data_IF_297021317902
#
_entry.id   IF_297021317902
#
_cell.length_a   1.000
_cell.length_b   1.000
_cell.length_c   1.000
_cell.angle_alpha   90.00
_cell.angle_beta   90.00
_cell.angle_gamma   90.00
#
_symmetry.space_group_name_H-M   'P 1'
#
loop_
_entity.id
_entity.type
_entity.pdbx_description
1 polymer ?
#
# COMPACT_ATOMS: atom_id res chain seq x y z
N UNK A 1 11.06 9.40 -16.06
CA UNK A 1 11.48 9.57 -17.00
C UNK A 1 10.79 8.99 -18.31
N UNK A 2 9.37 8.59 -18.35
CA UNK A 2 8.50 9.14 -19.58
C UNK A 2 7.86 9.92 -19.47
N UNK A 3 6.74 10.40 -18.66
CA UNK A 3 6.46 11.57 -17.98
C UNK A 3 7.16 12.60 -18.39
N UNK A 4 8.16 12.66 -18.27
CA UNK A 4 9.12 14.14 -17.69
C UNK A 4 9.38 14.00 -19.39
N UNK A 5 9.39 13.21 -20.17
CA UNK A 5 9.98 13.47 -21.64
C UNK A 5 8.66 13.88 -22.29
N UNK A 6 7.39 13.49 -22.09
CA UNK A 6 6.23 14.30 -22.42
C UNK A 6 5.82 15.62 -21.98
N UNK A 7 6.54 16.25 -20.95
CA UNK A 7 6.22 17.47 -19.98
C UNK A 7 7.73 17.95 -20.48
N UNK A 8 8.70 17.75 -21.40
CA UNK A 8 9.85 18.64 -21.31
C UNK A 8 9.93 19.23 -21.67
N UNK A 9 8.76 20.08 -23.01
CA UNK A 9 8.32 21.42 -23.13
C UNK A 9 7.44 21.92 -22.30
N UNK A 10 7.18 21.61 -21.11
CA UNK A 10 6.80 22.22 -19.67
C UNK A 10 4.81 22.87 -20.46
N UNK A 11 4.67 22.20 -21.54
CA UNK A 11 3.00 22.60 -22.05
C UNK A 11 1.91 22.10 -20.95
N UNK A 12 1.84 21.28 -20.45
CA UNK A 12 1.47 21.26 -19.20
C UNK A 12 1.99 21.47 -17.90
N UNK A 13 0.93 22.03 -16.87
CA UNK A 13 1.45 22.91 -15.89
C UNK A 13 1.47 21.88 -14.62
N UNK A 14 2.30 20.58 -14.81
CA UNK A 14 2.25 19.60 -13.81
C UNK A 14 3.74 19.33 -13.09
N UNK A 15 4.02 19.42 -12.33
CA UNK A 15 5.42 18.93 -11.41
C UNK A 15 5.34 17.05 -11.40
N UNK A 16 6.50 16.70 -12.07
CA UNK A 16 6.75 15.10 -12.38
C UNK A 16 8.28 14.93 -11.17
N UNK A 17 7.83 14.57 -9.84
CA UNK A 17 8.89 14.07 -8.93
C UNK A 17 9.00 12.58 -8.31
N UNK A 18 10.11 11.95 -7.87
CA UNK A 18 10.07 11.41 -7.48
C UNK A 18 10.29 11.33 -5.81
N UNK A 19 8.85 10.95 -5.28
CA UNK A 19 8.83 10.90 -3.91
C UNK A 19 9.70 9.99 -2.71
N UNK A 20 10.01 10.80 -1.63
CA UNK A 20 10.78 9.68 -0.70
C UNK A 20 9.50 9.64 0.43
N UNK A 21 9.39 8.27 -0.16
CA UNK A 21 8.18 7.31 0.65
C UNK A 21 9.01 6.06 0.58
N UNK A 22 8.63 5.10 1.67
CA UNK A 22 8.88 3.66 1.67
C UNK A 22 7.49 3.09 2.43
N UNK A 23 7.04 2.32 1.48
CA UNK A 23 5.73 1.67 2.20
C UNK A 23 6.31 0.37 2.68
N UNK A 24 5.62 0.08 4.11
CA UNK A 24 5.54 -1.08 4.93
C UNK A 24 4.06 -1.53 4.58
N UNK A 25 4.00 -3.06 4.25
CA UNK A 25 2.88 -3.68 4.64
C UNK A 25 2.69 -4.54 5.92
N UNK A 26 1.15 -4.23 6.74
CA UNK A 26 1.27 -4.59 7.85
C UNK A 26 -0.26 -5.82 7.05
N UNK A 27 -0.01 -6.73 7.58
CA UNK A 27 -0.79 -8.00 6.85
C UNK A 27 -1.16 -9.10 7.92
N UNK A 28 -2.49 -9.41 7.74
CA UNK A 28 -2.75 -10.87 8.68
C UNK A 28 -4.21 -10.62 9.48
N UNK A 29 -4.62 -11.38 10.19
CA UNK A 29 -5.31 -11.73 11.60
C UNK A 29 -5.58 -10.56 12.71
N UNK A 30 -4.05 -10.41 12.73
CA UNK A 30 -3.75 -9.20 13.79
C UNK A 30 -3.51 -7.76 13.48
N UNK A 31 -3.42 -7.49 12.24
CA UNK A 31 -2.91 -6.20 11.53
C UNK A 31 -3.54 -5.01 12.12
N UNK A 32 -5.17 -5.12 11.98
CA UNK A 32 -6.02 -3.63 12.85
C UNK A 32 -5.16 -3.59 14.33
N UNK A 33 -5.11 -4.77 15.47
CA UNK A 33 -4.81 -4.75 16.55
C UNK A 33 -3.21 -4.13 16.27
N UNK A 34 -2.30 -4.47 15.73
CA UNK A 34 -0.74 -3.66 15.74
C UNK A 34 -1.02 -2.64 15.45
N UNK A 35 -1.81 -2.14 14.39
CA UNK A 35 -2.44 -0.82 13.38
C UNK A 35 -2.18 0.63 14.67
N UNK A 36 -3.87 -0.17 15.78
CA UNK A 36 -4.13 0.53 16.87
C UNK A 36 -3.10 1.32 17.27
N UNK A 37 -2.40 0.17 17.76
CA UNK A 37 -1.15 0.36 18.72
C UNK A 37 -0.23 1.56 18.40
N UNK A 38 0.13 1.23 16.64
CA UNK A 38 1.11 2.09 16.72
C UNK A 38 0.55 3.82 15.67
N UNK A 39 -1.17 3.48 15.79
CA UNK A 39 -1.25 5.13 15.54
C UNK A 39 -2.31 5.38 16.85
N UNK A 40 -2.87 4.59 17.95
CA UNK A 40 -3.04 5.04 18.81
C UNK A 40 -4.53 5.71 18.55
N UNK A 41 -5.37 6.37 19.07
CA UNK A 41 -6.24 7.09 18.52
C UNK A 41 -6.60 8.16 17.54
N UNK A 42 -5.31 8.71 17.09
CA UNK A 42 -5.21 9.44 15.69
C UNK A 42 -6.07 8.72 14.53
N UNK A 43 -6.19 7.81 14.04
CA UNK A 43 -6.48 7.05 13.36
C UNK A 43 -7.98 5.96 13.77
N UNK A 44 -9.19 6.10 13.03
CA UNK A 44 -10.46 4.86 13.40
C UNK A 44 -10.09 3.88 12.51
N UNK A 45 -8.98 3.06 13.15
CA UNK A 45 -8.73 1.82 12.53
C UNK A 45 -9.91 0.73 11.95
N UNK A 46 -10.71 0.85 13.14
CA UNK A 46 -11.93 -0.21 13.23
C UNK A 46 -13.03 -0.26 11.88
N UNK A 47 -12.91 1.19 11.57
CA UNK A 47 -14.04 1.72 10.90
C UNK A 47 -13.46 2.00 9.47
N UNK A 48 -12.02 2.06 8.95
CA UNK A 48 -11.38 2.15 7.97
C UNK A 48 -11.55 1.61 6.88
N UNK A 49 -12.56 1.82 5.43
CA UNK A 49 -13.10 1.14 5.09
C UNK A 49 -11.51 0.59 3.96
N UNK A 50 -12.25 -0.18 3.29
CA UNK A 50 -10.77 -0.85 2.28
C UNK A 50 -10.66 0.28 1.04
N UNK A 51 -9.41 0.49 1.10
CA UNK A 51 -8.81 1.73 0.04
C UNK A 51 -8.86 2.77 0.88
N UNK A 52 -9.48 2.83 1.97
CA UNK A 52 -9.53 4.30 2.80
C UNK A 52 -8.03 4.68 3.76
N UNK A 53 -8.13 6.38 3.22
CA UNK A 53 -6.16 6.75 3.81
C UNK A 53 -6.80 7.90 4.52
N UNK A 54 -5.72 7.54 5.72
CA UNK A 54 -6.04 8.56 6.48
C UNK A 54 -4.31 9.02 6.78
N UNK A 55 -3.93 10.03 7.72
CA UNK A 55 -2.84 10.35 7.74
C UNK A 55 -2.21 10.24 9.24
N UNK A 56 -1.41 9.13 9.58
CA UNK A 56 -1.14 9.61 11.05
C UNK A 56 0.35 9.25 12.15
N UNK A 57 0.82 9.24 12.89
CA UNK A 57 2.28 8.93 13.48
C UNK A 57 2.20 7.80 13.31
N UNK A 58 3.50 7.23 12.76
CA UNK A 58 3.57 5.83 13.26
C UNK A 58 5.23 6.14 13.82
N UNK A 59 5.61 5.81 15.00
CA UNK A 59 6.82 5.64 15.82
C UNK A 59 7.22 7.19 15.82
N UNK A 60 6.14 8.30 16.14
CA UNK A 60 6.37 9.54 16.30
C UNK A 60 6.55 10.53 14.68
N UNK A 61 6.57 9.29 13.54
CA UNK A 61 7.09 9.64 12.44
C UNK A 61 5.71 10.00 11.21
N UNK A 62 5.61 11.28 10.78
CA UNK A 62 4.15 11.03 9.72
C UNK A 62 4.44 10.10 8.08
N UNK A 63 3.35 9.46 8.76
CA UNK A 63 2.78 8.33 7.81
C UNK A 63 1.08 8.96 6.91
N UNK A 64 1.20 8.04 5.44
CA UNK A 64 -0.09 7.54 5.20
C UNK A 64 -0.50 6.30 5.35
N UNK A 65 -1.65 5.85 5.98
CA UNK A 65 -2.35 4.60 6.10
C UNK A 65 -3.15 4.59 5.21
N UNK A 66 -2.80 2.86 4.31
CA UNK A 66 -3.96 2.91 3.88
C UNK A 66 -4.58 1.27 4.42
N UNK A 67 -5.96 1.47 4.14
CA UNK A 67 -6.45 -0.32 4.29
C UNK A 67 -6.33 -1.14 2.96
N UNK A 68 -5.06 -1.39 2.21
CA UNK A 68 -4.83 -1.74 1.54
C UNK A 68 -3.48 -2.99 1.50
N UNK A 69 -3.34 -3.67 0.45
CA UNK A 69 -2.46 -5.21 0.30
C UNK A 69 -2.37 -5.95 -0.10
N UNK A 70 -1.53 -6.69 -0.90
CA UNK A 70 -1.18 -7.10 -1.80
C UNK A 70 -1.12 -8.96 -1.55
N UNK A 71 -1.47 -9.96 -0.48
CA UNK A 71 -1.79 -10.87 0.21
C UNK A 71 -3.05 -11.65 0.01
N UNK A 72 -4.16 -10.55 -0.18
CA UNK A 72 -5.35 -11.44 0.18
C UNK A 72 -5.79 -10.92 1.20
N UNK A 73 -4.83 -11.05 2.46
CA UNK A 73 -5.36 -10.72 4.17
C UNK A 73 -5.58 -9.45 4.65
N UNK A 74 -6.62 -9.13 5.14
CA UNK A 74 -6.85 -8.02 5.83
C UNK A 74 -5.30 -7.28 6.20
N UNK A 75 -5.14 -6.38 6.28
CA UNK A 75 -4.13 -5.21 6.37
C UNK A 75 -3.67 -3.94 6.00
N UNK A 76 -2.66 -3.56 6.11
CA UNK A 76 -2.47 -1.74 5.91
C UNK A 76 -1.16 -1.83 5.34
N UNK A 77 -1.15 -0.81 4.29
CA UNK A 77 -0.23 -0.03 3.75
C UNK A 77 0.68 1.25 4.85
N UNK A 78 1.92 0.97 5.50
CA UNK A 78 2.32 2.36 6.10
C UNK A 78 2.82 3.06 5.09
N UNK A 79 2.97 3.90 4.76
CA UNK A 79 3.57 5.32 3.73
C UNK A 79 4.35 6.58 4.47
N UNK A 80 5.57 5.81 4.57
CA UNK A 80 6.35 7.05 5.49
C UNK A 80 6.90 7.95 4.73
N UNK A 81 6.93 9.33 4.46
CA UNK A 81 7.42 10.42 4.22
C UNK A 81 8.87 10.86 4.67
N UNK A 82 9.82 11.05 4.19
CA UNK A 82 11.31 11.45 4.22
C UNK A 82 12.07 10.64 4.49
N UNK A 83 11.70 8.85 4.00
CA UNK A 83 12.21 7.72 4.24
C UNK A 83 13.15 7.64 4.51
N UNK A 84 14.21 8.41 3.55
CA UNK A 84 15.63 8.37 3.33
C UNK A 84 16.25 8.84 5.19
N UNK A 85 15.52 9.32 5.97
CA UNK A 85 15.96 9.80 7.54
C UNK A 85 15.17 9.18 8.04
N UNK A 86 13.93 8.42 7.87
CA UNK A 86 13.40 7.98 8.85
C UNK A 86 12.59 6.71 8.96
N UNK A 87 13.29 5.87 7.92
CA UNK A 87 12.93 4.84 7.57
C UNK A 87 13.62 3.70 8.56
N UNK A 88 14.37 3.54 9.44
CA UNK A 88 15.05 2.90 10.09
C UNK A 88 13.95 2.89 11.96
N UNK A 89 13.78 4.21 12.00
CA UNK A 89 13.19 4.46 13.22
C UNK A 89 11.80 4.03 13.31
N UNK A 90 11.12 4.14 12.09
CA UNK A 90 9.61 3.68 12.15
C UNK A 90 9.87 2.24 11.91
N UNK A 91 10.45 1.49 11.03
CA UNK A 91 10.74 -0.24 10.89
C UNK A 91 11.32 -0.95 12.71
N UNK A 92 11.82 -0.02 13.39
CA UNK A 92 11.83 -0.28 14.62
C UNK A 92 11.11 0.10 15.70
N UNK A 93 9.91 0.72 15.56
CA UNK A 93 8.84 1.21 16.00
C UNK A 93 7.91 0.21 16.09
N UNK A 94 7.58 -0.36 14.44
CA UNK A 94 6.61 -1.39 14.14
C UNK A 94 7.22 -2.62 14.48
N UNK A 95 8.65 -2.82 14.33
CA UNK A 95 8.79 -4.46 15.05
C UNK A 95 8.72 -4.02 16.63
N UNK A 96 9.28 -3.41 17.54
CA UNK A 96 8.67 -3.23 19.51
C UNK A 96 7.41 -3.21 19.39
N UNK A 97 6.38 -2.77 18.20
CA UNK A 97 4.96 -2.84 19.19
C UNK A 97 4.40 -4.10 18.09
N UNK A 98 4.51 -4.98 17.44
CA UNK A 98 4.68 -6.19 16.84
C UNK A 98 4.92 -7.67 17.71
N UNK A 99 6.28 -7.02 19.03
CA UNK A 99 5.96 -8.70 19.57
C UNK A 99 5.03 -9.33 20.31
N UNK A 100 4.42 -8.12 20.79
CA UNK A 100 3.07 -8.85 21.79
C UNK A 100 2.07 -9.60 20.51
N UNK A 101 2.24 -8.61 19.59
CA UNK A 101 1.19 -9.60 18.26
C UNK A 101 1.90 -10.48 17.46
N UNK A 102 2.89 -11.28 18.33
CA UNK A 102 3.70 -12.22 17.23
C UNK A 102 4.25 -11.70 15.90
N UNK A 103 4.13 -10.75 15.58
CA UNK A 103 4.70 -9.75 14.29
C UNK A 103 6.15 -11.09 13.53
N UNK A 104 5.89 -11.31 12.44
CA UNK A 104 7.11 -12.03 11.32
C UNK A 104 7.29 -11.12 10.08
N UNK A 105 8.58 -11.05 10.59
CA UNK A 105 9.38 -10.40 9.07
C UNK A 105 8.87 -11.38 7.94
N UNK A 106 8.87 -10.96 7.19
CA UNK A 106 8.53 -12.21 5.71
C UNK A 106 8.72 -11.05 4.29
N UNK A 107 8.80 -11.78 3.35
CA UNK A 107 9.53 -11.07 2.32
C UNK A 107 8.35 -11.08 1.22
N UNK A 108 7.66 -10.36 0.17
CA UNK A 108 6.53 -10.40 -0.38
C UNK A 108 6.55 -12.00 -0.67
N UNK A 109 5.40 -12.32 -0.50
CA UNK A 109 4.58 -13.90 -0.30
C UNK A 109 3.71 -13.97 -1.53
N UNK A 110 4.46 -14.64 -3.05
CA UNK A 110 3.53 -14.51 -3.96
C UNK A 110 2.50 -15.64 -3.76
N UNK A 111 2.77 -17.10 -2.97
CA UNK A 111 1.79 -17.71 -3.61
C UNK A 111 0.37 -17.09 -2.02
N UNK A 112 0.60 -16.31 -1.23
CA UNK A 112 -0.64 -15.53 -0.92
C UNK A 112 -1.42 -15.14 -1.78
N UNK A 113 -0.40 -14.26 -2.81
CA UNK A 113 -1.21 -13.35 -3.78
C UNK A 113 -1.96 -14.03 -4.73
N UNK A 114 -1.65 -15.44 -4.97
CA UNK A 114 -2.13 -16.60 -5.91
C UNK A 114 -3.21 -17.19 -5.59
N UNK A 115 -2.83 -17.06 -3.93
CA UNK A 115 -4.33 -17.99 -3.70
C UNK A 115 -5.54 -16.54 -3.38
N UNK A 116 -5.06 -15.73 -3.29
CA UNK A 116 -6.25 -14.66 -3.31
C UNK A 116 -6.75 -13.98 -4.57
N UNK A 117 -6.04 -14.67 -5.38
CA UNK A 117 -6.39 -14.07 -7.10
C UNK A 117 -5.78 -13.17 -7.38
N UNK A 118 -4.97 -12.21 -6.53
CA UNK A 118 -4.29 -11.01 -7.25
C UNK A 118 -3.23 -11.65 -7.92
N UNK A 119 -3.31 -10.48 -9.06
CA UNK A 119 -2.72 -10.75 -10.48
C UNK A 119 -1.24 -9.70 -10.15
N UNK A 120 0.04 -10.01 -10.60
CA UNK A 120 0.83 -9.47 -10.29
C UNK A 120 1.49 -8.66 -12.13
N UNK A 121 1.54 -8.30 -12.47
CA UNK A 121 1.86 -7.07 -13.44
C UNK A 121 3.78 -7.54 -13.81
N UNK A 122 3.56 -8.06 -14.75
CA UNK A 122 5.28 -8.68 -15.41
C UNK A 122 5.47 -10.37 -14.69
N UNK A 123 4.48 -10.30 -13.94
CA UNK A 123 4.70 -11.94 -13.87
C UNK A 123 3.53 -13.12 -14.28
N UNK A 124 2.14 -12.29 -13.72
CA UNK A 124 0.47 -13.12 -14.20
C UNK A 124 0.35 -12.03 -15.96
N UNK A 125 0.91 -11.03 -16.10
CA UNK A 125 0.28 -10.30 -16.80
C UNK A 125 1.25 -9.24 -17.22
N UNK A 126 1.34 -8.65 -18.92
CA UNK A 126 1.89 -8.01 -19.38
C UNK A 126 1.24 -6.76 -19.91
N UNK A 127 1.87 -5.90 -20.83
CA UNK A 127 1.43 -5.03 -22.35
C UNK A 127 1.22 -6.08 -23.28
N UNK A 128 1.14 -7.25 -23.29
CA UNK A 128 0.65 -8.01 -24.46
C UNK A 128 -0.42 -8.51 -23.58
N UNK A 129 -1.07 -8.52 -22.70
CA UNK A 129 -2.28 -8.71 -21.90
C UNK A 129 -3.45 -8.16 -22.01
N UNK A 130 -4.84 -8.29 -22.37
CA UNK A 130 -6.14 -7.42 -22.32
C UNK A 130 -6.40 -7.75 -21.10
N UNK A 131 -7.61 -7.26 -20.49
CA UNK A 131 -8.41 -7.40 -19.18
C UNK A 131 -9.07 -8.33 -19.42
N UNK A 132 -9.64 -9.22 -20.70
CA UNK A 132 -10.64 -9.91 -20.98
C UNK A 132 -9.89 -11.23 -20.52
N UNK A 133 -8.42 -11.90 -21.30
CA UNK A 133 -7.20 -12.49 -21.02
C UNK A 133 -7.15 -13.10 -19.74
N UNK A 134 -7.13 -11.96 -18.56
CA UNK A 134 -6.59 -11.71 -17.51
C UNK A 134 -8.19 -11.59 -16.33
N UNK A 135 -8.90 -12.21 -16.86
CA UNK A 135 -10.32 -12.28 -16.06
C UNK A 135 -10.56 -10.96 -15.49
N UNK A 136 -10.68 -9.86 -15.95
CA UNK A 136 -10.42 -8.89 -14.92
C UNK A 136 -12.14 -8.36 -14.73
N UNK A 137 -12.99 -8.94 -14.95
CA UNK A 137 -14.31 -8.89 -15.35
C UNK A 137 -14.35 -7.45 -14.92
N UNK A 138 -14.66 -6.80 -13.66
CA UNK A 138 -14.94 -5.49 -13.06
C UNK A 138 -14.57 -4.15 -13.67
N UNK A 139 -13.63 -4.87 -15.07
CA UNK A 139 -12.69 -3.45 -15.84
C UNK A 139 -13.25 -3.63 -16.79
N UNK A 140 -14.60 -4.43 -17.35
CA UNK A 140 -15.18 -4.29 -18.39
C UNK A 140 -16.46 -4.55 -18.32
N UNK A 141 -16.89 -5.09 -17.03
CA UNK A 141 -18.59 -5.40 -17.19
C UNK A 141 -19.40 -3.95 -16.05
N UNK A 142 -18.29 -3.10 -15.38
CA UNK A 142 -18.74 -2.18 -14.58
C UNK A 142 -18.90 -1.08 -15.43
N UNK A 143 -20.01 -0.18 -14.85
CA UNK A 143 -20.83 0.96 -15.19
C UNK A 143 -19.40 1.69 -15.13
N UNK A 144 -19.13 2.98 -15.87
CA UNK A 144 -18.12 3.87 -15.97
C UNK A 144 -18.05 4.47 -14.00
N UNK A 145 -16.91 4.77 -13.74
CA UNK A 145 -16.54 5.12 -12.83
C UNK A 145 -16.71 6.81 -12.40
N UNK A 146 -17.45 7.29 -13.58
CA UNK A 146 -18.84 8.71 -13.64
C UNK A 146 -20.16 8.17 -13.52
N UNK A 147 -20.62 7.33 -13.60
CA UNK A 147 -22.26 6.73 -13.34
C UNK A 147 -22.27 6.28 -12.12
#
# INVERSE_FOLDING_TARGET
>A
MYLQGVNADERFNVQINEIDACPVQIQGPKAKALMKDLCGSEVDIDNMPFYGLASAKVGGRSCIISQTGFSGESGFEIYLREATLYAEDMWNAVLEAGKKHNLMVIAPAHHRRIQAGILSWGQDMDHEHNPFQCNLCLLYTSPSPRD
#
